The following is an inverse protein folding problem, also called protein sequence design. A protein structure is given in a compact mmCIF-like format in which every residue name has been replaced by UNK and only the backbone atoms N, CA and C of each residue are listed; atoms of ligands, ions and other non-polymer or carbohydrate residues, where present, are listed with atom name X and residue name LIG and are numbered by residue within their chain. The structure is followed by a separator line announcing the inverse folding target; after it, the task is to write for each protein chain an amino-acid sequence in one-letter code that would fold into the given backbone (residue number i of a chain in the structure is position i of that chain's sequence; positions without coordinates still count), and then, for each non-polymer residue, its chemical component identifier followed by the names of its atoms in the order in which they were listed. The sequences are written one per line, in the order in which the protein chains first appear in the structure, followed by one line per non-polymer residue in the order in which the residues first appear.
data_IF_246965093121
#
_entry.id   IF_246965093121
#
_cell.length_a   1.000
_cell.length_b   1.000
_cell.length_c   1.000
_cell.angle_alpha   90.00
_cell.angle_beta   90.00
_cell.angle_gamma   90.00
#
_symmetry.space_group_name_H-M   'P 1'
#
loop_
_entity.id
_entity.type
_entity.pdbx_description
1 polymer ?
#
# COMPACT_ATOMS: atom_id res chain seq x y z
N UNK A 1 49.84 -17.36 33.74
CA UNK A 1 50.39 -18.87 33.44
C UNK A 1 49.63 -19.62 33.00
N UNK A 2 50.04 -20.09 32.13
CA UNK A 2 49.48 -21.51 31.42
C UNK A 2 47.98 -22.06 31.16
N UNK A 3 47.40 -21.47 29.94
CA UNK A 3 47.93 -22.60 28.72
C UNK A 3 48.39 -23.85 28.87
N UNK A 4 47.35 -24.29 28.78
CA UNK A 4 47.24 -26.15 27.99
C UNK A 4 46.38 -26.81 27.90
N UNK A 5 45.50 -27.39 27.02
CA UNK A 5 46.22 -28.10 26.09
C UNK A 5 45.53 -28.31 24.93
N UNK A 6 46.34 -28.49 23.94
CA UNK A 6 45.67 -29.32 22.57
C UNK A 6 45.93 -30.68 22.33
N UNK A 7 44.84 -31.00 21.71
CA UNK A 7 45.04 -31.80 20.47
C UNK A 7 43.90 -32.72 20.17
N UNK A 8 43.12 -32.94 19.07
CA UNK A 8 43.27 -33.04 17.87
C UNK A 8 42.93 -34.80 17.99
N UNK A 9 41.59 -35.57 17.66
CA UNK A 9 41.60 -36.53 16.72
C UNK A 9 40.27 -36.55 15.91
N UNK A 10 40.59 -36.09 14.65
CA UNK A 10 40.89 -37.39 13.63
C UNK A 10 39.81 -37.97 12.76
N UNK A 11 39.70 -37.99 11.73
CA UNK A 11 39.01 -38.01 10.28
C UNK A 11 38.44 -39.22 10.59
N UNK A 12 36.94 -39.74 10.65
CA UNK A 12 36.35 -40.90 9.83
C UNK A 12 35.60 -40.99 8.42
N UNK A 13 36.10 -40.89 7.59
CA UNK A 13 35.08 -41.12 6.04
C UNK A 13 34.63 -42.30 6.14
N UNK A 14 33.36 -42.45 6.15
CA UNK A 14 32.34 -43.30 6.26
C UNK A 14 31.47 -42.93 4.73
N UNK A 15 31.76 -43.62 3.56
CA UNK A 15 31.21 -44.22 2.47
C UNK A 15 29.81 -44.95 2.88
N UNK A 16 29.03 -44.30 2.58
CA UNK A 16 27.76 -44.92 2.24
C UNK A 16 27.05 -45.31 1.09
N UNK A 17 27.81 -46.11 -0.01
CA UNK A 17 26.77 -46.45 -0.79
C UNK A 17 25.69 -47.59 -1.02
N UNK A 18 24.30 -47.05 -1.18
CA UNK A 18 23.47 -48.00 -1.30
C UNK A 18 22.47 -47.60 -2.65
N UNK A 19 22.20 -48.81 -3.55
CA UNK A 19 21.78 -48.67 -4.85
C UNK A 19 20.38 -48.08 -4.66
N UNK A 20 19.51 -48.08 -5.99
CA UNK A 20 18.58 -48.19 -6.44
C UNK A 20 17.14 -47.74 -6.41
N UNK A 21 17.03 -46.96 -6.33
CA UNK A 21 14.93 -46.89 -7.08
C UNK A 21 15.29 -45.34 -8.02
N UNK A 22 15.99 -46.05 -9.53
CA UNK A 22 15.56 -45.07 -10.77
C UNK A 22 13.90 -45.18 -11.11
N UNK A 23 12.61 -44.67 -10.89
CA UNK A 23 11.34 -44.57 -11.34
C UNK A 23 11.93 -43.93 -12.82
N UNK A 24 11.53 -44.60 -14.15
CA UNK A 24 11.68 -44.00 -15.01
C UNK A 24 10.77 -42.69 -15.23
N UNK A 25 11.27 -41.20 -14.82
CA UNK A 25 10.65 -40.03 -15.10
C UNK A 25 10.59 -40.27 -16.89
N UNK A 26 9.20 -40.50 -16.53
CA UNK A 26 8.72 -39.82 -18.05
C UNK A 26 9.29 -38.93 -18.61
N UNK A 27 9.81 -38.30 -19.44
CA UNK A 27 9.82 -37.07 -20.37
C UNK A 27 8.80 -36.61 -20.75
N UNK A 28 7.99 -35.70 -19.51
CA UNK A 28 7.12 -34.97 -20.01
C UNK A 28 8.19 -33.76 -20.63
N UNK A 29 7.95 -33.80 -22.03
CA UNK A 29 9.10 -33.10 -22.91
C UNK A 29 8.19 -31.48 -22.33
N UNK A 30 8.90 -31.32 -21.47
CA UNK A 30 9.15 -29.87 -21.09
C UNK A 30 8.83 -29.02 -22.57
N UNK A 31 8.28 -28.47 -22.70
CA UNK A 31 8.40 -27.49 -24.13
C UNK A 31 9.39 -26.18 -23.43
N UNK A 32 9.81 -26.06 -24.71
CA UNK A 32 11.36 -25.34 -24.59
C UNK A 32 10.97 -24.07 -23.58
N UNK A 33 11.02 -23.34 -22.65
CA UNK A 33 11.48 -23.01 -21.89
C UNK A 33 12.25 -22.00 -22.29
N UNK A 34 11.10 -20.81 -23.51
CA UNK A 34 11.90 -19.92 -24.28
C UNK A 34 12.45 -18.64 -23.56
N UNK A 35 13.80 -18.41 -23.74
CA UNK A 35 14.26 -17.08 -22.91
C UNK A 35 13.23 -15.84 -23.52
N UNK A 36 12.75 -15.71 -21.92
CA UNK A 36 12.38 -14.34 -21.87
C UNK A 36 11.93 -13.37 -23.16
N UNK A 37 10.63 -13.95 -23.52
CA UNK A 37 9.80 -13.28 -24.41
C UNK A 37 9.88 -11.05 -24.53
N UNK A 38 10.42 -10.71 -25.34
CA UNK A 38 10.31 -9.34 -25.70
C UNK A 38 9.43 -8.61 -25.48
N UNK A 39 8.11 -9.22 -25.78
CA UNK A 39 6.72 -8.82 -25.67
C UNK A 39 6.43 -8.82 -24.62
N UNK A 40 6.94 -9.58 -24.10
CA UNK A 40 5.90 -9.77 -22.48
C UNK A 40 7.08 -9.09 -21.01
N UNK A 41 8.00 -9.00 -21.84
CA UNK A 41 8.84 -7.97 -20.73
C UNK A 41 8.92 -6.66 -21.69
N UNK A 42 8.29 -6.09 -22.10
CA UNK A 42 8.08 -4.45 -22.24
C UNK A 42 6.50 -4.68 -21.67
N UNK A 43 5.60 -5.49 -21.83
CA UNK A 43 4.47 -5.44 -21.26
C UNK A 43 4.44 -5.18 -19.57
N UNK A 44 5.27 -5.67 -18.85
CA UNK A 44 5.85 -5.45 -17.71
C UNK A 44 6.55 -4.43 -17.56
N UNK A 45 7.46 -4.10 -18.33
CA UNK A 45 8.26 -2.92 -18.02
C UNK A 45 7.73 -1.68 -18.15
N UNK A 46 6.66 -1.35 -19.05
CA UNK A 46 5.61 -0.24 -19.38
C UNK A 46 4.89 -0.59 -18.41
N UNK A 47 4.31 -1.43 -18.02
CA UNK A 47 2.96 -1.45 -16.99
C UNK A 47 4.36 -0.35 -15.42
N UNK A 48 4.87 -1.44 -15.15
CA UNK A 48 5.65 -0.58 -13.83
C UNK A 48 6.32 0.40 -14.56
N UNK A 49 6.91 0.68 -15.52
CA UNK A 49 6.94 2.21 -15.60
C UNK A 49 5.89 3.62 -15.20
N UNK A 50 4.90 3.15 -16.06
CA UNK A 50 3.84 3.84 -15.93
C UNK A 50 2.89 4.05 -14.19
N UNK A 51 2.72 2.90 -13.49
CA UNK A 51 2.79 2.67 -12.24
C UNK A 51 3.94 3.68 -11.44
N UNK A 52 4.97 3.38 -11.38
CA UNK A 52 6.01 3.63 -10.59
C UNK A 52 5.90 5.30 -10.71
N UNK A 53 5.87 5.95 -12.22
CA UNK A 53 5.84 7.69 -12.86
C UNK A 53 4.14 7.93 -11.75
N UNK A 54 3.13 7.13 -11.57
CA UNK A 54 2.00 7.53 -10.87
C UNK A 54 2.08 7.64 -9.82
N UNK A 55 2.94 6.51 -8.76
CA UNK A 55 3.29 6.53 -7.16
C UNK A 55 3.99 7.90 -7.11
N UNK A 56 5.09 8.30 -8.10
CA UNK A 56 5.93 9.31 -7.96
C UNK A 56 5.39 10.64 -7.42
N UNK A 57 4.74 10.97 -8.70
CA UNK A 57 3.42 12.35 -8.80
C UNK A 57 2.12 11.97 -7.49
N UNK A 58 2.10 10.83 -7.05
CA UNK A 58 1.09 11.17 -5.77
C UNK A 58 2.28 11.29 -4.25
N UNK A 59 3.26 10.42 -4.01
CA UNK A 59 3.83 11.02 -2.81
C UNK A 59 4.39 12.71 -3.50
N UNK A 60 4.80 13.25 -4.25
CA UNK A 60 4.46 14.85 -4.62
C UNK A 60 3.56 15.52 -4.65
N UNK A 61 2.47 15.25 -4.78
CA UNK A 61 1.48 15.64 -4.44
C UNK A 61 1.08 15.39 -3.11
N UNK A 62 1.37 14.52 -2.14
CA UNK A 62 1.01 14.41 -0.48
C UNK A 62 2.39 14.87 0.22
N UNK A 63 3.43 15.09 -0.39
CA UNK A 63 4.91 15.78 0.41
C UNK A 63 4.45 17.65 0.16
N UNK A 64 3.56 18.29 -0.97
CA UNK A 64 3.33 19.37 -1.15
C UNK A 64 2.20 19.84 -0.16
N UNK A 65 1.38 18.63 0.20
CA UNK A 65 0.56 19.19 1.06
C UNK A 65 0.49 18.97 2.44
N UNK A 66 1.28 18.19 2.66
CA UNK A 66 1.77 17.80 4.42
C UNK A 66 3.06 19.18 4.75
N UNK A 67 3.76 19.77 3.77
CA UNK A 67 4.64 20.36 3.97
C UNK A 67 4.02 22.04 4.07
N UNK A 68 2.71 22.35 3.00
CA UNK A 68 1.81 23.36 3.57
C UNK A 68 0.84 23.25 4.90
N UNK A 69 0.35 22.14 5.21
CA UNK A 69 0.09 22.17 6.39
C UNK A 69 1.23 22.33 7.38
N UNK A 70 2.30 21.64 7.07
CA UNK A 70 3.36 22.35 8.24
C UNK A 70 3.35 23.77 8.48
N UNK A 71 3.90 24.30 7.13
CA UNK A 71 3.54 25.82 7.77
C UNK A 71 2.72 26.63 8.22
N UNK A 72 1.16 26.52 7.82
CA UNK A 72 0.75 26.11 8.51
C UNK A 72 0.07 26.30 9.86
N UNK A 73 0.59 25.21 10.45
CA UNK A 73 0.95 24.80 11.65
C UNK A 73 2.09 26.10 12.59
N UNK A 74 3.04 25.96 11.85
CA UNK A 74 3.95 26.74 12.37
C UNK A 74 3.64 27.78 12.83
N UNK A 75 2.90 28.98 11.86
CA UNK A 75 2.43 29.94 11.65
C UNK A 75 1.44 30.00 12.96
N UNK A 76 0.86 29.45 13.40
CA UNK A 76 -0.26 28.95 14.62
C UNK A 76 0.36 28.65 15.56
N UNK A 77 1.82 27.72 15.60
CA UNK A 77 2.36 28.07 16.62
C UNK A 77 2.81 29.43 17.14
N UNK A 78 3.81 30.38 16.52
CA UNK A 78 4.11 31.75 16.19
C UNK A 78 3.51 32.40 16.77
N UNK A 79 2.08 32.25 16.42
CA UNK A 79 1.10 33.16 16.65
C UNK A 79 0.30 32.54 18.47
N UNK A 80 0.29 31.76 18.76
CA UNK A 80 0.21 31.07 20.18
C UNK A 80 1.05 31.21 21.15
N UNK A 81 2.22 31.57 20.80
CA UNK A 81 3.80 31.55 21.50
C UNK A 81 3.36 33.21 21.91
N UNK A 82 3.63 34.05 21.26
CA UNK A 82 3.73 35.48 20.61
C UNK A 82 2.25 36.02 21.87
N UNK A 83 1.18 35.47 21.86
CA UNK A 83 0.24 35.92 22.84
C UNK A 83 0.09 35.05 24.28
N UNK A 84 0.69 34.00 24.16
CA UNK A 84 0.95 33.29 25.46
C UNK A 84 1.96 34.13 25.76
N UNK A 85 3.23 34.98 25.54
CA UNK A 85 4.00 35.40 26.06
C UNK A 85 3.65 36.91 26.73
N UNK A 86 2.54 37.39 25.74
CA UNK A 86 2.12 38.95 25.91
C UNK A 86 1.68 38.99 27.16
N UNK A 87 0.61 37.57 27.44
CA UNK A 87 -0.08 37.28 28.42
C UNK A 87 0.39 36.84 29.67
N UNK A 88 2.05 36.43 29.79
CA UNK A 88 2.70 36.09 31.01
C UNK A 88 3.34 37.60 31.50
N UNK A 89 3.68 38.53 30.02
CA UNK A 89 4.48 39.53 30.13
C UNK A 89 3.13 40.66 31.21
N UNK A 90 2.24 40.45 30.83
CA UNK A 90 1.31 41.30 31.62
C UNK A 90 0.94 40.75 33.22
N UNK A 91 0.71 39.53 33.32
CA UNK A 91 0.87 38.60 34.42
C UNK A 91 1.71 38.93 35.34
N UNK A 92 2.95 39.16 35.16
CA UNK A 92 4.34 38.84 35.42
C UNK A 92 4.74 40.45 36.14
N UNK A 93 4.39 41.93 35.22
CA UNK A 93 4.09 43.03 35.53
C UNK A 93 3.21 43.19 36.54
N UNK A 94 1.94 42.39 36.93
CA UNK A 94 0.70 43.04 37.79
C UNK A 94 1.48 42.29 38.40
N UNK A 95 1.63 41.11 39.09
CA UNK A 95 1.96 40.53 40.34
C UNK A 95 3.67 41.60 40.86
N UNK A 96 4.35 41.95 39.93
CA UNK A 96 5.49 42.94 40.55
C UNK A 96 4.96 43.97 40.95
N UNK A 97 3.95 44.44 40.53
CA UNK A 97 3.35 45.51 41.12
C UNK A 97 2.63 45.44 42.79
N UNK A 98 2.11 44.73 42.41
CA UNK A 98 1.49 43.63 43.91
C UNK A 98 2.74 43.73 44.87
N UNK A 99 4.09 43.39 44.51
CA UNK A 99 4.88 42.90 45.18
C UNK A 99 5.84 43.65 45.63
N UNK A 100 6.56 45.13 44.36
CA UNK A 100 6.87 46.19 44.84
C UNK A 100 6.93 46.59 45.57
N UNK A 101 5.34 47.18 46.24
CA UNK A 101 5.15 48.36 46.50
C UNK A 101 4.69 47.84 47.94
N UNK A 102 5.95 47.87 48.76
CA UNK A 102 6.39 47.60 49.68
C UNK A 102 6.46 49.16 50.92
N UNK A 103 6.04 49.83 50.46
CA UNK A 103 5.79 51.46 50.96
C UNK A 103 5.10 52.37 50.37
N UNK A 104 3.44 51.83 50.93
CA UNK A 104 2.30 52.65 51.55
C UNK A 104 0.97 52.79 50.95
N UNK A 105 0.81 51.71 49.98
CA UNK A 105 -0.47 52.25 49.13
C UNK A 105 -1.09 50.46 48.33
N UNK A 106 -0.76 49.22 48.98
CA UNK A 106 -1.39 48.35 48.91
C UNK A 106 -3.19 48.05 48.48
N UNK A 107 -3.54 47.33 47.37
CA UNK A 107 -4.72 47.45 46.99
C UNK A 107 -5.57 47.52 48.11
N UNK A 108 -5.19 46.25 48.87
CA UNK A 108 -5.70 46.27 50.34
C UNK A 108 -5.69 47.45 51.60
N UNK A 109 -4.78 48.47 51.58
CA UNK A 109 -3.99 49.31 51.58
C UNK A 109 -5.22 50.52 51.32
N UNK A 110 -5.49 50.93 50.15
CA UNK A 110 -6.23 51.85 49.22
C UNK A 110 -7.86 51.23 49.85
N UNK A 111 -7.71 50.55 49.65
CA UNK A 111 -9.94 50.47 50.56
C UNK A 111 -9.63 50.16 52.03
N UNK A 112 -8.88 50.03 52.45
CA UNK A 112 -8.48 50.42 53.93
C UNK A 112 -8.89 52.03 54.61
N UNK A 113 -7.63 52.46 53.68
CA UNK A 113 -7.73 53.92 53.66
C UNK A 113 -8.88 54.83 53.29
N UNK A 114 -10.11 54.22 52.28
CA UNK A 114 -11.37 54.58 52.02
C UNK A 114 -11.60 55.61 53.07
N UNK A 115 -12.12 56.99 52.66
CA UNK A 115 -12.76 58.21 53.53
C UNK A 115 -14.30 57.97 54.00
N UNK A 116 -14.79 57.39 52.97
CA UNK A 116 -16.61 57.32 52.69
C UNK A 116 -16.68 55.67 52.63
N UNK A 117 -17.84 55.77 53.06
CA UNK A 117 -18.37 53.84 52.81
C UNK A 117 -18.53 53.92 50.70
N UNK A 118 -18.97 55.08 50.62
CA UNK A 118 -19.16 54.82 49.02
C UNK A 118 -17.62 54.60 48.54
N UNK A 119 -16.62 55.51 48.76
CA UNK A 119 -15.24 55.05 48.32
C UNK A 119 -15.19 53.75 48.59
N UNK A 120 -15.36 53.57 49.91
CA UNK A 120 -15.25 51.82 50.23
C UNK A 120 -15.60 50.55 49.51
N UNK A 121 -16.73 50.98 49.31
CA UNK A 121 -17.46 49.95 48.31
C UNK A 121 -16.90 50.26 46.64
N UNK A 122 -16.52 51.29 45.93
CA UNK A 122 -16.13 51.80 44.93
C UNK A 122 -14.74 51.38 44.65
N UNK A 123 -14.02 51.32 45.79
CA UNK A 123 -12.43 50.39 45.93
C UNK A 123 -12.49 48.66 46.00
N UNK A 124 -13.11 48.28 46.33
CA UNK A 124 -13.69 46.97 46.75
C UNK A 124 -14.32 46.46 45.44
N UNK A 125 -15.12 47.26 44.74
CA UNK A 125 -15.33 46.76 43.37
C UNK A 125 -14.52 46.59 42.17
N UNK A 126 -13.63 47.76 42.33
CA UNK A 126 -12.73 47.60 41.32
C UNK A 126 -11.33 46.61 41.58
N UNK A 127 -10.89 46.19 42.99
CA UNK A 127 -10.33 44.68 43.20
C UNK A 127 -10.53 44.04 42.43
N UNK A 128 -12.23 43.55 42.94
CA UNK A 128 -12.89 42.50 42.21
C UNK A 128 -12.52 42.74 40.97
N UNK A 129 -12.94 43.52 40.17
CA UNK A 129 -13.00 43.41 38.74
C UNK A 129 -11.34 43.37 38.21
N UNK A 130 -10.35 43.41 39.18
CA UNK A 130 -9.13 43.35 38.72
C UNK A 130 -8.80 41.65 39.00
N UNK A 131 -9.31 41.47 40.22
CA UNK A 131 -9.00 39.52 40.43
C UNK A 131 -9.30 38.92 39.79
N UNK A 132 -10.69 39.41 38.85
CA UNK A 132 -11.80 38.81 38.07
C UNK A 132 -10.94 38.32 36.66
N UNK A 133 -10.48 39.76 36.15
CA UNK A 133 -9.84 39.49 35.38
C UNK A 133 -8.28 38.83 35.18
N UNK A 134 -7.51 39.07 36.01
CA UNK A 134 -6.50 38.12 36.47
C UNK A 134 -6.39 36.89 36.46
N UNK A 135 -7.37 36.29 37.02
CA UNK A 135 -8.15 35.11 37.07
C UNK A 135 -8.86 34.43 35.55
N UNK A 136 -9.35 35.58 34.94
CA UNK A 136 -9.66 34.70 33.37
C UNK A 136 -8.08 34.87 32.64
N UNK A 137 -7.20 35.84 32.70
CA UNK A 137 -6.26 35.99 32.02
C UNK A 137 -4.90 34.47 32.34
N UNK A 138 -5.07 34.23 34.03
CA UNK A 138 -4.46 32.97 34.04
C UNK A 138 -5.15 31.37 33.73
N UNK A 139 -6.57 31.33 33.70
CA UNK A 139 -7.46 30.42 32.72
C UNK A 139 -6.93 30.66 31.46
N UNK A 140 -6.91 31.65 30.71
CA UNK A 140 -6.91 31.62 29.11
C UNK A 140 -5.13 31.30 28.67
N UNK A 141 -3.88 31.70 29.86
CA UNK A 141 -3.06 31.27 29.60
C UNK A 141 -2.50 29.55 29.96
N UNK A 142 -3.19 29.15 30.53
CA UNK A 142 -3.20 27.56 30.48
C UNK A 142 -3.78 27.01 29.54
N UNK A 143 -4.83 27.27 28.62
CA UNK A 143 -5.55 27.01 27.92
C UNK A 143 -4.31 26.93 26.46
N UNK A 144 -4.25 28.40 26.29
CA UNK A 144 -2.92 28.43 25.11
C UNK A 144 -1.57 27.76 25.46
N UNK A 145 -1.26 27.66 26.35
CA UNK A 145 0.28 26.17 26.99
C UNK A 145 -0.20 25.39 26.65
N UNK A 146 -1.67 24.60 26.67
CA UNK A 146 -2.11 23.22 26.56
C UNK A 146 -1.97 23.30 24.81
N UNK A 147 -2.43 24.20 24.24
CA UNK A 147 -2.75 24.46 22.75
C UNK A 147 -1.54 24.26 22.11
N UNK A 148 -0.98 25.04 22.67
CA UNK A 148 0.71 25.35 22.22
C UNK A 148 1.18 23.69 22.35
N UNK A 149 1.12 23.33 23.64
CA UNK A 149 1.93 21.46 23.24
C UNK A 149 1.30 20.62 21.99
N UNK A 150 0.04 20.76 22.27
CA UNK A 150 -0.63 19.55 20.91
C UNK A 150 -0.12 20.42 19.45
N UNK A 151 -0.37 21.97 19.57
CA UNK A 151 0.42 22.21 17.72
C UNK A 151 1.63 21.48 17.58
N UNK A 152 3.17 21.71 18.84
CA UNK A 152 3.97 21.41 18.66
C UNK A 152 3.93 19.79 18.40
N UNK A 153 3.37 18.94 19.33
CA UNK A 153 3.31 17.61 19.06
C UNK A 153 2.47 17.26 17.33
N UNK A 154 1.67 17.67 16.86
CA UNK A 154 1.35 17.63 15.60
C UNK A 154 2.29 18.32 14.83
N UNK A 155 3.11 19.00 15.50
CA UNK A 155 3.87 19.09 14.29
C UNK A 155 5.21 18.57 13.93
N UNK A 156 5.60 18.03 15.08
CA UNK A 156 6.81 16.77 15.27
C UNK A 156 6.27 15.21 13.64
N UNK A 157 4.84 15.23 14.47
CA UNK A 157 4.08 13.95 13.66
C UNK A 157 4.42 14.19 12.17
N UNK A 158 3.93 15.74 11.77
CA UNK A 158 4.32 16.10 10.44
C UNK A 158 5.39 15.69 9.58
N UNK A 159 6.44 16.33 10.46
CA UNK A 159 8.01 16.26 10.30
C UNK A 159 8.11 14.89 10.12
N UNK A 160 8.33 14.31 10.86
CA UNK A 160 8.36 12.51 11.15
C UNK A 160 7.38 11.98 9.72
N UNK A 161 6.44 12.35 9.15
CA UNK A 161 5.68 11.97 8.36
C UNK A 161 6.70 12.63 6.79
N UNK A 162 6.96 13.93 6.50
CA UNK A 162 7.57 14.33 6.04
C UNK A 162 8.86 13.60 5.48
N UNK A 163 9.66 13.28 6.59
CA UNK A 163 11.06 12.00 6.56
C UNK A 163 10.71 11.28 5.64
N UNK A 164 9.82 10.47 5.94
CA UNK A 164 8.74 8.51 6.10
C UNK A 164 8.44 9.01 4.29
N UNK A 165 7.71 10.11 3.74
CA UNK A 165 7.50 10.33 2.50
C UNK A 165 8.77 11.00 1.92
N UNK A 166 9.57 11.38 1.74
CA UNK A 166 11.46 11.69 1.13
C UNK A 166 11.53 10.30 1.38
N UNK A 167 11.65 9.76 1.97
CA UNK A 167 12.60 8.05 2.10
C UNK A 167 11.74 7.22 0.86
N UNK A 168 10.13 6.85 0.96
CA UNK A 168 9.95 6.39 -0.03
C UNK A 168 9.59 6.80 -1.54
N UNK A 169 9.90 8.52 -1.65
CA UNK A 169 9.89 8.95 -3.12
C UNK A 169 11.24 8.62 -4.03
N UNK A 170 11.94 8.81 -2.74
CA UNK A 170 13.79 8.70 -2.98
C UNK A 170 13.95 6.66 -3.21
N UNK A 171 13.47 5.84 -3.04
CA UNK A 171 13.44 4.18 -3.02
C UNK A 171 12.21 4.28 -4.68
N UNK A 172 11.25 4.91 -4.47
CA UNK A 172 10.80 5.10 -5.88
C UNK A 172 11.36 5.56 -6.44
N UNK A 173 11.82 6.60 -6.41
CA UNK A 173 12.65 7.19 -7.72
C UNK A 173 14.20 6.17 -8.41
N UNK A 174 14.98 5.13 -7.24
CA UNK A 174 15.74 4.32 -7.59
C UNK A 174 15.20 3.68 -8.67
N UNK A 175 13.96 2.95 -7.72
CA UNK A 175 13.01 1.88 -8.87
C UNK A 175 12.93 2.27 -10.39
N UNK A 176 12.08 3.20 -10.33
CA UNK A 176 11.74 4.16 -11.55
C UNK A 176 13.25 3.69 -12.23
N UNK A 177 14.23 4.40 -11.86
CA UNK A 177 15.25 4.61 -12.59
C UNK A 177 16.12 3.33 -13.48
N UNK A 178 16.06 2.36 -13.03
CA UNK A 178 16.28 0.94 -12.97
C UNK A 178 15.37 0.36 -14.07
N UNK A 179 13.77 0.69 -13.91
CA UNK A 179 12.96 0.33 -14.97
C UNK A 179 12.96 0.95 -16.31
N UNK A 180 13.35 2.28 -16.07
CA UNK A 180 13.75 2.87 -17.15
C UNK A 180 14.14 2.91 -17.84
N UNK A 181 15.50 2.17 -17.44
CA UNK A 181 17.02 1.69 -18.12
C UNK A 181 16.59 0.62 -18.78
N UNK A 182 15.80 -0.54 -18.14
CA UNK A 182 15.65 -1.58 -18.84
C UNK A 182 14.61 -2.06 -20.06
N UNK A 183 13.50 -1.14 -19.63
CA UNK A 183 12.45 -0.34 -20.85
C UNK A 183 13.25 0.22 -21.70
N UNK A 184 14.29 1.30 -21.71
CA UNK A 184 14.96 1.70 -23.33
C UNK A 184 15.79 0.59 -23.83
N UNK A 185 16.56 -0.46 -23.16
CA UNK A 185 17.33 -1.26 -23.52
C UNK A 185 16.70 -1.95 -24.47
N UNK A 186 15.23 -2.74 -23.96
CA UNK A 186 13.86 -3.49 -24.44
C UNK A 186 13.27 -2.70 -25.70
N UNK A 187 13.38 -1.42 -25.49
CA UNK A 187 12.77 -1.02 -26.83
C UNK A 187 13.68 -0.98 -28.23
N UNK A 188 15.44 -0.98 -27.46
CA UNK A 188 16.11 -0.53 -28.79
C UNK A 188 16.72 -2.00 -29.42
N UNK A 189 16.24 -3.02 -28.45
CA UNK A 189 16.33 -4.42 -29.62
C UNK A 189 14.44 -4.39 -30.34
N UNK A 190 14.00 -4.17 -29.98
CA UNK A 190 11.86 -4.83 -30.22
C UNK A 190 11.99 -4.03 -31.30
N UNK A 191 11.51 -4.81 -32.71
CA UNK A 191 10.48 -4.64 -33.76
C UNK A 191 9.49 -3.88 -33.68
N UNK A 192 8.79 -3.55 -34.56
CA UNK A 192 7.75 -2.31 -34.64
C UNK A 192 6.45 -3.39 -34.45
N UNK A 193 6.25 -4.93 -34.85
CA UNK A 193 5.96 -5.85 -34.35
C UNK A 193 5.37 -6.22 -33.15
N UNK A 194 6.27 -6.62 -32.56
CA UNK A 194 6.67 -7.04 -31.24
C UNK A 194 6.12 -5.53 -30.05
N UNK A 195 6.83 -4.29 -30.36
CA UNK A 195 6.27 -2.80 -29.66
C UNK A 195 4.88 -3.21 -29.70
N UNK A 196 3.94 -3.34 -31.12
CA UNK A 196 2.70 -2.71 -31.37
C UNK A 196 1.73 -4.44 -30.86
N UNK A 197 2.24 -5.02 -30.58
CA UNK A 197 2.03 -6.60 -29.84
C UNK A 197 1.87 -6.20 -27.70
N UNK A 198 3.01 -5.38 -27.54
CA UNK A 198 3.25 -4.91 -26.21
C UNK A 198 2.13 -4.33 -25.78
N UNK A 199 1.77 -2.94 -26.77
CA UNK A 199 0.90 -2.15 -26.55
C UNK A 199 -0.57 -2.87 -26.38
N UNK A 200 -1.12 -3.85 -27.48
CA UNK A 200 -2.04 -4.53 -27.40
C UNK A 200 -2.30 -5.39 -26.23
N UNK A 201 -1.35 -6.16 -25.52
CA UNK A 201 -1.28 -6.63 -24.38
C UNK A 201 -1.39 -5.35 -22.99
N UNK A 202 -0.75 -4.43 -22.93
CA UNK A 202 -1.07 -3.53 -21.97
C UNK A 202 -2.76 -2.82 -22.25
N UNK A 203 -2.90 -2.83 -23.00
CA UNK A 203 -4.46 -3.09 -23.50
C UNK A 203 -5.32 -3.65 -23.21
N UNK A 204 -5.06 -4.61 -23.33
CA UNK A 204 -5.71 -5.97 -22.42
C UNK A 204 -5.71 -6.29 -21.53
N UNK A 205 -4.34 -5.56 -20.80
CA UNK A 205 -4.30 -5.90 -19.43
C UNK A 205 -5.43 -4.92 -18.39
N UNK A 206 -5.32 -3.61 -18.85
CA UNK A 206 -5.84 -2.76 -18.59
C UNK A 206 -7.52 -2.88 -18.56
N UNK A 207 -7.98 -3.58 -19.61
CA UNK A 207 -9.37 -4.13 -19.43
C UNK A 207 -9.46 -5.29 -18.24
N UNK A 208 -8.78 -6.02 -18.57
CA UNK A 208 -8.98 -7.11 -17.39
C UNK A 208 -8.90 -6.86 -15.89
N UNK A 209 -8.01 -5.49 -15.52
CA UNK A 209 -8.11 -4.64 -14.47
C UNK A 209 -9.48 -4.11 -13.99
N UNK A 210 -9.82 -3.30 -15.13
CA UNK A 210 -11.33 -3.03 -15.15
C UNK A 210 -12.47 -3.49 -14.81
N UNK A 211 -12.46 -4.61 -15.87
CA UNK A 211 -13.41 -5.60 -15.47
C UNK A 211 -13.46 -6.63 -14.04
N UNK A 212 -12.23 -6.91 -13.80
CA UNK A 212 -12.00 -7.19 -12.79
C UNK A 212 -12.11 -6.52 -11.18
N UNK A 213 -12.15 -5.19 -11.41
CA UNK A 213 -12.49 -4.23 -10.53
C UNK A 213 -13.93 -4.27 -10.29
N UNK A 214 -14.62 -3.90 -11.74
CA UNK A 214 -16.28 -4.10 -12.09
C UNK A 214 -16.78 -5.10 -10.65
N UNK A 215 -16.07 -6.62 -11.03
CA UNK A 215 -16.63 -7.64 -10.05
C UNK A 215 -15.91 -7.78 -8.92
N UNK A 216 -15.35 -6.48 -7.98
CA UNK A 216 -14.86 -6.54 -6.77
C UNK A 216 -14.25 -7.92 -6.75
N UNK A 217 -13.57 -8.38 -7.66
CA UNK A 217 -12.65 -9.69 -7.57
C UNK A 217 -11.17 -9.16 -6.97
N UNK A 218 -10.14 -9.61 -5.73
CA UNK A 218 -9.35 -9.63 -5.14
C UNK A 218 -8.06 -9.81 -5.88
N UNK A 219 -8.34 -10.20 -7.46
CA UNK A 219 -7.20 -10.51 -8.25
C UNK A 219 -7.41 -9.10 -9.48
N UNK A 220 -8.29 -7.76 -9.18
CA UNK A 220 -8.11 -6.66 -9.90
C UNK A 220 -6.07 -6.12 -9.40
N UNK A 221 -5.93 -5.66 -10.78
CA UNK A 221 -3.98 -5.02 -10.69
C UNK A 221 -3.69 -6.14 -11.47
N UNK A 222 -3.82 -7.27 -11.40
CA UNK A 222 -3.28 -8.58 -11.94
C UNK A 222 -3.64 -8.58 -13.60
N UNK A 223 -4.04 -7.68 -14.99
CA UNK A 223 -4.12 -7.76 -16.13
C UNK A 223 -3.16 -8.03 -16.54
N UNK A 224 -1.75 -7.28 -16.05
CA UNK A 224 -0.66 -7.79 -16.80
C UNK A 224 -0.19 -9.49 -16.79
N UNK A 225 -0.50 -9.97 -15.72
CA UNK A 225 -0.13 -11.14 -15.34
C UNK A 225 -1.21 -12.37 -16.07
N UNK A 226 -2.28 -11.88 -16.03
CA UNK A 226 -2.84 -12.35 -16.95
C UNK A 226 -2.95 -12.35 -18.34
N UNK A 227 -2.13 -11.46 -18.96
CA UNK A 227 -2.03 -11.75 -20.45
C UNK A 227 -0.60 -12.50 -20.94
N UNK A 228 0.53 -11.97 -19.71
CA UNK A 228 1.88 -12.49 -20.01
C UNK A 228 1.74 -14.24 -19.63
N UNK A 229 0.91 -14.79 -18.85
CA UNK A 229 0.67 -15.70 -18.70
C UNK A 229 -0.36 -16.60 -19.90
N UNK A 230 -1.15 -15.81 -20.40
CA UNK A 230 -2.05 -16.55 -21.66
C UNK A 230 -0.89 -16.19 -22.83
N UNK A 231 0.04 -15.45 -22.64
CA UNK A 231 0.89 -15.50 -23.93
C UNK A 231 1.84 -17.03 -23.51
N UNK A 232 2.46 -16.76 -22.59
CA UNK A 232 3.89 -17.99 -22.46
C UNK A 232 2.78 -19.29 -22.79
N UNK A 233 1.91 -19.23 -21.77
CA UNK A 233 1.17 -20.61 -22.20
C UNK A 233 0.42 -21.10 -23.45
N UNK A 234 0.16 -19.98 -24.37
CA UNK A 234 -1.06 -19.87 -25.16
C UNK A 234 -2.34 -20.40 -24.91
N UNK A 235 -2.59 -19.57 -23.82
CA UNK A 235 -4.10 -19.86 -23.29
C UNK A 235 -4.72 -18.79 -23.37
N UNK A 236 -6.31 -18.84 -23.48
CA UNK A 236 -7.14 -17.34 -23.57
C UNK A 236 -7.14 -16.52 -22.50
N UNK A 237 -6.44 -15.33 -21.72
CA UNK A 237 -6.55 -15.28 -20.38
C UNK A 237 -8.60 -14.85 -20.21
N UNK A 238 -9.48 -15.00 -20.61
CA UNK A 238 -10.58 -14.84 -20.98
C UNK A 238 -11.46 -15.80 -20.15
N UNK A 239 -10.54 -17.14 -20.61
CA UNK A 239 -11.55 -18.33 -20.23
C UNK A 239 -10.69 -18.58 -18.82
N UNK A 240 -9.97 -18.06 -18.54
CA UNK A 240 -9.14 -18.17 -16.99
C UNK A 240 -9.92 -17.49 -15.89
N UNK A 241 -10.37 -16.14 -16.58
CA UNK A 241 -11.24 -15.44 -15.75
C UNK A 241 -12.17 -15.88 -15.64
N UNK A 242 -12.69 -16.47 -16.47
CA UNK A 242 -14.25 -16.82 -16.90
C UNK A 242 -14.48 -18.33 -15.72
N UNK A 243 -13.76 -19.16 -15.91
CA UNK A 243 -13.45 -20.18 -14.63
C UNK A 243 -13.23 -19.88 -13.71
N UNK A 244 -12.62 -18.63 -12.91
CA UNK A 244 -12.90 -18.22 -11.52
C UNK A 244 -14.25 -17.71 -11.54
N UNK A 245 -14.68 -16.86 -12.47
CA UNK A 245 -16.33 -16.71 -12.29
C UNK A 245 -17.15 -17.65 -11.96
N UNK A 246 -16.84 -18.84 -12.51
CA UNK A 246 -17.60 -19.93 -12.19
C UNK A 246 -17.47 -20.10 -10.63
N UNK A 247 -16.11 -20.65 -10.59
CA UNK A 247 -15.46 -21.15 -9.40
C UNK A 247 -15.88 -20.82 -7.70
N UNK A 248 -15.45 -18.92 -7.76
CA UNK A 248 -15.47 -18.28 -6.74
C UNK A 248 -16.09 -17.45 -6.50
N UNK A 249 -17.09 -16.86 -8.00
CA UNK A 249 -16.93 -15.48 -8.10
C UNK A 249 -16.40 -14.74 -8.42
N UNK A 250 -15.06 -14.96 -9.40
CA UNK A 250 -13.96 -14.13 -9.09
C UNK A 250 -12.73 -13.88 -8.33
N UNK A 251 -12.96 -14.84 -7.42
CA UNK A 251 -12.00 -15.26 -6.09
C UNK A 251 -12.58 -14.68 -4.64
N UNK A 252 -13.93 -14.56 -5.01
CA UNK A 252 -14.63 -14.08 -3.55
C UNK A 252 -15.06 -14.93 -2.62
N UNK A 253 -15.07 -15.97 -3.08
CA UNK A 253 -15.69 -17.32 -2.50
C UNK A 253 -14.19 -18.22 -3.04
N UNK A 254 -13.35 -18.21 -1.95
CA UNK A 254 -11.88 -19.17 -2.94
C UNK A 254 -12.10 -20.54 -1.26
N UNK A 255 -12.10 -21.83 -2.18
CA UNK A 255 -11.39 -22.72 -1.89
C UNK A 255 -10.37 -23.21 -0.84
N UNK A 256 -9.48 -22.21 -1.04
CA UNK A 256 -8.05 -22.02 -0.09
C UNK A 256 -7.94 -20.59 -0.44
N UNK A 257 -6.59 -20.00 0.66
CA UNK A 257 -5.85 -18.86 0.45
C UNK A 257 -5.15 -18.67 -1.28
N UNK A 258 -5.89 -18.09 -1.80
CA UNK A 258 -5.55 -17.38 -3.48
C UNK A 258 -5.80 -18.38 -4.42
N UNK A 259 -6.99 -19.83 -3.78
CA UNK A 259 -7.31 -20.53 -5.04
C UNK A 259 -8.50 -20.11 -5.50
N UNK A 260 -8.42 -19.33 -6.61
CA UNK A 260 -10.18 -19.03 -7.11
C UNK A 260 -10.61 -20.19 -8.37
N UNK A 261 -9.89 -21.08 -8.30
CA UNK A 261 -10.07 -22.68 -9.54
C UNK A 261 -10.40 -23.58 -8.56
N UNK A 262 -10.69 -23.45 -7.25
CA UNK A 262 -10.86 -24.73 -6.66
C UNK A 262 -9.77 -25.94 -7.02
N UNK A 263 -8.53 -25.51 -7.30
CA UNK A 263 -7.68 -26.62 -7.61
C UNK A 263 -6.95 -27.56 -6.51
N UNK A 264 -7.02 -28.70 -6.66
CA UNK A 264 -6.49 -29.78 -6.01
C UNK A 264 -5.08 -30.04 -5.42
N UNK A 265 -4.64 -30.17 -4.20
CA UNK A 265 -3.36 -30.31 -3.55
C UNK A 265 -2.76 -31.90 -4.31
N UNK A 266 -1.54 -32.32 -4.47
CA UNK A 266 -1.13 -33.52 -4.78
C UNK A 266 -1.31 -34.79 -3.70
N UNK A 267 -1.44 -34.29 -2.64
CA UNK A 267 -2.13 -35.15 -1.61
C UNK A 267 -3.87 -34.75 -1.14
N UNK A 268 -4.66 -34.74 -2.13
CA UNK A 268 -5.87 -34.64 -1.60
C UNK A 268 -6.08 -33.20 -0.97
N UNK A 269 -7.41 -32.41 -0.68
CA UNK A 269 -8.02 -31.19 -0.13
C UNK A 269 -7.36 -30.32 -1.50
N UNK A 270 -7.81 -28.82 -1.16
CA UNK A 270 -7.84 -27.71 -1.82
C UNK A 270 -6.26 -26.77 -1.73
N UNK A 271 -5.58 -26.74 -3.05
CA UNK A 271 -4.39 -26.18 -2.46
C UNK A 271 -4.20 -24.71 -2.48
N UNK A 272 -3.58 -24.64 -1.48
CA UNK A 272 -3.35 -22.88 -0.96
C UNK A 272 -1.54 -22.48 -2.15
N UNK A 273 -1.82 -21.41 -2.52
CA UNK A 273 -1.08 -20.59 -2.78
C UNK A 273 -0.58 -19.27 -2.12
N UNK A 274 0.88 -18.75 -2.66
CA UNK A 274 1.40 -17.53 -1.59
C UNK A 274 1.15 -16.47 -2.16
N UNK A 275 0.21 -16.35 -3.36
CA UNK A 275 -0.13 -15.12 -4.08
C UNK A 275 -0.91 -15.28 -5.12
N UNK A 276 -2.21 -14.52 -5.41
CA UNK A 276 -2.85 -14.35 -6.69
C UNK A 276 -2.15 -14.51 -7.97
N UNK A 277 -0.87 -14.05 -7.99
CA UNK A 277 -0.14 -13.95 -9.05
C UNK A 277 0.05 -15.39 -9.47
N UNK A 278 0.65 -16.50 -8.81
CA UNK A 278 0.86 -17.68 -8.50
C UNK A 278 0.06 -18.47 -8.72
N UNK A 279 -1.50 -18.26 -8.18
CA UNK A 279 -2.25 -18.79 -8.64
C UNK A 279 -2.81 -19.23 -10.33
N UNK A 280 -2.91 -17.38 -10.81
CA UNK A 280 -2.80 -17.03 -11.86
C UNK A 280 -1.92 -17.92 -12.87
N UNK A 281 -0.75 -17.65 -12.59
CA UNK A 281 0.41 -18.70 -13.61
C UNK A 281 0.48 -20.26 -13.29
N UNK A 282 -0.02 -20.85 -11.91
CA UNK A 282 0.14 -22.12 -12.09
C UNK A 282 -1.67 -22.49 -12.58
N UNK A 283 -2.63 -22.05 -12.51
CA UNK A 283 -3.86 -22.23 -13.33
C UNK A 283 -3.93 -22.00 -15.14
N UNK A 284 -2.85 -21.01 -15.34
CA UNK A 284 -3.09 -21.12 -16.81
C UNK A 284 -2.27 -22.05 -17.81
N UNK A 285 -1.18 -22.33 -16.52
CA UNK A 285 -0.09 -23.51 -17.41
C UNK A 285 -1.00 -24.91 -17.09
N UNK A 286 -1.40 -25.36 -15.73
CA UNK A 286 -2.45 -26.51 -15.44
C UNK A 286 -3.27 -26.22 -17.13
N UNK A 287 -3.91 -25.92 -17.47
CA UNK A 287 -5.25 -25.37 -18.66
C UNK A 287 -4.46 -25.83 -20.03
N UNK A 288 -3.30 -25.15 -20.15
CA UNK A 288 -2.32 -26.03 -21.19
C UNK A 288 -1.71 -27.39 -21.02
N UNK A 289 -1.19 -27.48 -20.22
CA UNK A 289 -0.98 -28.71 -19.84
C UNK A 289 -1.85 -30.13 -19.88
N UNK A 290 -2.89 -29.86 -19.34
CA UNK A 290 -3.66 -30.82 -19.34
C UNK A 290 -4.71 -31.28 -19.76
N UNK A 291 -5.59 -29.67 -20.69
CA UNK A 291 -6.56 -29.44 -21.47
C UNK A 291 -5.61 -29.38 -23.44
N UNK A 292 -4.90 -28.23 -23.45
CA UNK A 292 -4.79 -27.72 -24.60
C UNK A 292 -3.62 -28.95 -25.28
N UNK A 293 -3.03 -29.44 -24.61
CA UNK A 293 -1.58 -30.12 -25.46
C UNK A 293 -2.71 -31.26 -25.52
N UNK A 294 -3.71 -31.76 -25.00
CA UNK A 294 -4.40 -32.84 -25.40
C UNK A 294 -5.37 -32.81 -26.49
N UNK A 295 -5.80 -31.52 -27.33
CA UNK A 295 -6.56 -31.10 -28.13
C UNK A 295 -7.59 -30.41 -27.43
N UNK A 296 -8.13 -30.63 -25.88
CA UNK A 296 -9.09 -30.07 -25.70
C UNK A 296 -9.38 -28.29 -25.28
N UNK A 297 -10.15 -27.73 -26.31
CA UNK A 297 -9.80 -26.54 -26.48
C UNK A 297 -11.25 -25.97 -26.46
N UNK A 298 -11.51 -26.40 -26.47
CA UNK A 298 -13.68 -26.32 -26.74
C UNK A 298 -14.22 -26.47 -24.96
N UNK A 299 -15.01 -25.37 -24.87
CA UNK A 299 -15.73 -25.23 -23.60
C UNK A 299 -16.12 -27.00 -22.69
N UNK A 300 -16.71 -27.91 -23.89
CA UNK A 300 -17.11 -29.15 -23.75
C UNK A 300 -16.37 -29.93 -23.48
N UNK A 301 -15.29 -29.99 -24.17
CA UNK A 301 -13.70 -30.56 -23.87
C UNK A 301 -13.25 -30.11 -23.10
N UNK A 302 -13.21 -29.21 -22.73
CA UNK A 302 -12.51 -28.75 -21.07
C UNK A 302 -13.05 -29.74 -19.93
N UNK A 303 -14.71 -28.76 -20.07
CA UNK A 303 -15.93 -29.49 -18.78
C UNK A 303 -16.03 -30.84 -18.65
N UNK A 304 -15.73 -31.66 -19.80
CA UNK A 304 -15.98 -33.23 -19.64
C UNK A 304 -14.98 -33.68 -18.59
N UNK A 305 -14.03 -33.19 -18.50
CA UNK A 305 -12.53 -33.60 -17.77
C UNK A 305 -12.02 -32.80 -16.31
N UNK A 306 -12.92 -31.49 -16.59
CA UNK A 306 -12.39 -30.65 -15.30
C UNK A 306 -13.97 -30.43 -14.19
N UNK A 307 -14.98 -30.56 -14.52
CA UNK A 307 -16.26 -30.89 -14.15
C UNK A 307 -16.68 -32.45 -14.45
N UNK A 308 -16.65 -33.36 -14.51
CA UNK A 308 -16.99 -34.67 -14.93
C UNK A 308 -18.83 -34.80 -14.36
N UNK A 309 -19.45 -35.00 -14.78
CA UNK A 309 -21.15 -35.36 -14.88
C UNK A 309 -21.72 -34.13 -14.41
N UNK A 310 -20.94 -32.76 -14.58
CA UNK A 310 -21.66 -31.95 -14.41
C UNK A 310 -22.05 -30.50 -15.86
N UNK A 311 -22.83 -31.65 -16.47
CA UNK A 311 -23.67 -30.72 -18.08
C UNK A 311 -23.68 -29.13 -18.17
N UNK A 312 -23.50 -28.88 -17.00
CA UNK A 312 -24.21 -27.24 -16.96
C UNK A 312 -22.89 -26.18 -17.01
N UNK A 313 -21.86 -26.89 -16.66
CA UNK A 313 -20.62 -26.17 -16.50
C UNK A 313 -19.86 -25.75 -17.56
N UNK A 314 -19.70 -26.19 -18.75
CA UNK A 314 -19.14 -25.59 -19.81
C UNK A 314 -20.74 -24.05 -20.28
N UNK A 315 -22.17 -24.15 -20.24
CA UNK A 315 -22.71 -23.14 -20.21
C UNK A 315 -22.16 -21.83 -19.16
N UNK A 316 -21.73 -22.26 -18.35
CA UNK A 316 -21.62 -21.33 -17.19
C UNK A 316 -20.41 -20.58 -17.41
N UNK A 317 -19.34 -21.22 -17.83
CA UNK A 317 -18.08 -20.40 -18.26
C UNK A 317 -18.35 -19.84 -19.50
N UNK A 318 -19.60 -20.29 -20.57
CA UNK A 318 -20.12 -19.45 -21.71
C UNK A 318 -20.62 -17.95 -21.28
N UNK A 319 -21.33 -18.27 -20.21
CA UNK A 319 -22.00 -16.86 -20.34
C UNK A 319 -20.79 -16.31 -19.48
N UNK A 320 -19.90 -16.14 -18.72
CA UNK A 320 -18.66 -15.63 -17.87
C UNK A 320 -18.30 -14.92 -19.00
N UNK A 321 -17.95 -15.85 -19.92
CA UNK A 321 -16.81 -15.41 -21.28
C UNK A 321 -17.51 -14.21 -21.88
N UNK A 322 -19.22 -14.63 -22.12
CA UNK A 322 -19.81 -13.58 -22.96
C UNK A 322 -20.03 -12.16 -22.24
N UNK A 323 -20.17 -12.11 -20.71
CA UNK A 323 -19.91 -10.92 -20.00
C UNK A 323 -18.87 -10.21 -19.99
N UNK A 324 -17.53 -10.87 -20.06
CA UNK A 324 -16.46 -10.48 -20.41
C UNK A 324 -16.06 -9.67 -21.64
N UNK A 325 -16.80 -10.46 -22.90
CA UNK A 325 -16.78 -9.78 -23.82
C UNK A 325 -17.68 -8.49 -24.03
N UNK A 326 -18.98 -8.69 -23.57
CA UNK A 326 -19.59 -7.69 -23.73
C UNK A 326 -19.26 -6.18 -23.27
N UNK A 327 -18.35 -6.56 -21.74
CA UNK A 327 -18.04 -5.48 -20.78
C UNK A 327 -16.83 -4.64 -21.91
N UNK A 328 -15.74 -5.74 -22.75
CA UNK A 328 -14.98 -4.90 -23.81
C UNK A 328 -15.78 -4.09 -24.80
N UNK A 329 -17.14 -4.78 -25.08
CA UNK A 329 -17.45 -3.94 -26.89
C UNK A 329 -18.33 -2.41 -26.16
N UNK A 330 -18.56 -2.35 -25.26
CA UNK A 330 -18.75 -1.14 -24.33
C UNK A 330 -17.99 0.09 -23.80
N UNK A 331 -16.78 -0.18 -24.53
CA UNK A 331 -15.58 0.56 -24.33
C UNK A 331 -15.16 1.91 -23.60
N UNK A 332 -15.77 0.98 -21.84
CA UNK A 332 -15.75 1.31 -20.99
C UNK A 332 -14.33 1.51 -20.14
#
# INVERSE_FOLDING_TARGET
MMNYFTRIYSLAIAVFIAFAFVLPLAKVAALPINKQDIVDDLIRLKARNSRLQNELSQLDSRLTNVDANLRILNDKIIDTEFNLNREIKILSQRAKAVYKDNHHQTSIKLILESKSFYELITNLDFFGLILKQDQKLVKQSKINRSKLIDLKRSFLNKRQKIVTLKRAKERAGKQFRVVTIGLRKRLKIATKKERQQATKGLDAARFYNSYLALKQSPMRGLGVTFVTAGRQYKVNPEIVIAIAGVESGFGKHCANSFNAWGRKSKGGGYRGYSSWKESVINQTSYLRERYYNSGLTSLQGIGSKYAPGNGSWPGKVSHFLGDVRAYRRKGI
#
